data_IF_346318236565
#
_entry.id   IF_346318236565
#
_cell.length_a   1.000
_cell.length_b   1.000
_cell.length_c   1.000
_cell.angle_alpha   90.00
_cell.angle_beta   90.00
_cell.angle_gamma   90.00
#
_symmetry.space_group_name_H-M   'P 1'
#
loop_
_entity.id
_entity.type
_entity.pdbx_description
1 polymer ?
#
# COMPACT_ATOMS: atom_id res chain seq x y z
N UNK A 1 1.36 16.74 1.54
CA UNK A 1 1.35 16.99 -0.05
C UNK A 1 0.88 15.34 -0.27
N UNK A 2 0.09 15.22 -1.12
CA UNK A 2 -0.27 13.94 -1.82
C UNK A 2 0.65 13.76 -2.94
N UNK A 3 1.53 12.63 -3.55
CA UNK A 3 1.67 12.85 -5.50
C UNK A 3 1.22 12.10 -6.12
N UNK A 4 1.81 12.37 -7.24
CA UNK A 4 0.80 11.32 -8.09
C UNK A 4 1.31 9.93 -8.41
N UNK A 5 0.08 9.29 -8.25
CA UNK A 5 0.07 7.81 -8.04
C UNK A 5 0.86 7.48 -8.87
N UNK A 6 1.64 5.89 -9.32
CA UNK A 6 2.30 5.53 -10.13
C UNK A 6 1.84 4.01 -9.99
N UNK A 7 1.26 4.01 -11.41
CA UNK A 7 0.57 2.67 -11.32
C UNK A 7 1.61 1.15 -12.13
N UNK A 8 1.17 0.26 -11.74
CA UNK A 8 1.95 -1.00 -12.23
C UNK A 8 1.64 -1.10 -13.86
N UNK A 9 2.82 -1.63 -14.32
CA UNK A 9 2.65 -2.26 -15.47
C UNK A 9 1.78 -3.56 -15.43
N UNK A 10 0.87 -4.31 -15.74
CA UNK A 10 0.28 -5.34 -15.85
C UNK A 10 1.12 -6.38 -16.19
N UNK A 11 2.58 -6.04 -17.51
CA UNK A 11 2.92 -7.65 -17.66
C UNK A 11 3.98 -8.01 -16.85
N UNK A 12 4.09 -7.21 -15.70
CA UNK A 12 5.12 -7.42 -14.14
C UNK A 12 4.28 -8.65 -13.63
N UNK A 13 3.14 -8.73 -13.95
CA UNK A 13 1.93 -9.69 -13.26
C UNK A 13 1.94 -11.26 -13.85
N UNK A 14 2.72 -11.44 -14.76
CA UNK A 14 2.67 -12.88 -15.13
C UNK A 14 1.55 -14.32 -14.86
N UNK A 15 0.29 -13.87 -15.35
CA UNK A 15 -0.84 -14.88 -14.91
C UNK A 15 -1.44 -14.65 -13.51
N UNK A 16 -1.57 -13.07 -13.38
CA UNK A 16 -2.69 -12.82 -12.14
C UNK A 16 -3.75 -13.13 -12.74
N UNK A 17 -4.76 -13.48 -12.03
CA UNK A 17 -6.30 -13.98 -12.04
C UNK A 17 -6.83 -12.42 -11.92
N UNK A 18 -8.48 -12.20 -12.44
CA UNK A 18 -9.16 -10.84 -12.65
C UNK A 18 -9.44 -10.56 -11.22
N UNK A 19 -9.22 -9.32 -10.58
CA UNK A 19 -9.29 -9.02 -9.44
C UNK A 19 -10.70 -7.97 -9.44
N UNK A 20 -11.88 -9.20 -8.93
CA UNK A 20 -12.95 -7.74 -8.31
C UNK A 20 -13.17 -7.09 -7.43
N UNK A 21 -13.39 -6.31 -8.07
CA UNK A 21 -13.18 -4.72 -7.24
C UNK A 21 -13.81 -4.66 -5.77
N UNK A 22 -15.00 -5.77 -5.71
CA UNK A 22 -15.50 -5.80 -4.43
C UNK A 22 -14.23 -6.80 -3.27
N UNK A 23 -13.58 -7.89 -3.84
CA UNK A 23 -12.26 -8.44 -3.61
C UNK A 23 -11.29 -7.82 -2.80
N UNK A 24 -10.86 -7.00 -3.75
CA UNK A 24 -10.06 -5.31 -3.41
C UNK A 24 -10.81 -4.94 -2.17
N UNK A 25 -11.69 -4.33 -2.11
CA UNK A 25 -12.49 -3.82 -0.98
C UNK A 25 -12.22 -4.29 0.35
N UNK A 26 -12.34 -6.11 0.16
CA UNK A 26 -12.30 -6.72 1.59
C UNK A 26 -11.06 -6.56 1.65
N UNK A 27 -10.12 -6.65 1.04
CA UNK A 27 -8.55 -6.87 1.38
C UNK A 27 -8.30 -5.27 1.71
N UNK A 28 -8.64 -4.34 1.44
CA UNK A 28 -8.16 -3.21 1.89
C UNK A 28 -8.76 -2.69 3.38
N UNK A 29 -10.00 -3.33 3.55
CA UNK A 29 -10.63 -3.47 4.96
C UNK A 29 -9.89 -4.03 5.86
N UNK A 30 -9.16 -5.78 5.31
CA UNK A 30 -9.07 -6.55 5.62
C UNK A 30 -7.39 -5.93 6.48
N UNK A 31 -6.41 -5.57 5.62
CA UNK A 31 -5.20 -4.69 5.96
C UNK A 31 -5.69 -3.61 7.09
N UNK A 32 -6.20 -2.76 6.21
CA UNK A 32 -6.25 -1.02 7.23
C UNK A 32 -6.71 -1.63 8.57
N UNK A 33 -7.64 -2.67 8.95
CA UNK A 33 -8.24 -2.59 10.45
C UNK A 33 -7.27 -3.70 10.91
N UNK A 34 -6.15 -3.90 10.06
CA UNK A 34 -5.61 -4.87 11.30
C UNK A 34 -4.46 -4.03 12.13
N UNK A 35 -3.63 -5.02 13.32
CA UNK A 35 -3.04 -4.04 13.95
C UNK A 35 -1.93 -3.80 12.99
N UNK A 36 -1.76 -4.21 12.00
CA UNK A 36 -0.57 -3.35 11.12
C UNK A 36 -0.87 -2.59 10.62
N UNK A 37 -2.17 -2.13 9.97
CA UNK A 37 -2.51 -0.83 9.23
C UNK A 37 -3.15 0.15 10.22
N UNK A 38 -2.74 0.37 11.66
CA UNK A 38 -2.93 0.67 12.84
C UNK A 38 -1.82 1.05 13.34
N UNK A 39 -0.42 0.72 12.74
CA UNK A 39 0.69 1.10 13.48
C UNK A 39 1.22 2.37 13.01
N UNK A 40 1.69 3.25 13.79
CA UNK A 40 2.39 4.39 13.73
C UNK A 40 3.90 4.14 12.51
N UNK A 41 4.21 4.50 11.56
CA UNK A 41 5.43 4.17 11.34
C UNK A 41 6.62 5.17 11.43
N UNK A 42 7.19 4.93 11.58
CA UNK A 42 8.82 5.71 12.26
C UNK A 42 10.21 5.76 10.95
N UNK A 43 10.89 6.88 10.93
CA UNK A 43 11.58 7.05 9.81
C UNK A 43 12.70 6.06 10.62
N UNK A 44 13.46 5.57 9.86
CA UNK A 44 14.75 5.17 10.05
C UNK A 44 15.58 6.26 10.70
N UNK A 45 16.29 6.19 11.75
CA UNK A 45 16.68 7.18 12.76
C UNK A 45 18.25 7.33 12.36
N UNK A 46 18.52 6.48 11.72
CA UNK A 46 20.13 6.20 11.28
C UNK A 46 20.63 6.32 9.98
N UNK A 47 19.42 6.19 8.87
CA UNK A 47 19.98 5.85 7.62
C UNK A 47 19.98 4.10 7.42
N UNK A 48 19.86 3.76 8.42
CA UNK A 48 20.09 2.45 8.25
C UNK A 48 18.81 1.59 7.51
N UNK A 49 18.97 1.00 6.16
CA UNK A 49 18.91 0.16 5.56
C UNK A 49 18.14 -0.97 6.04
N UNK A 50 17.21 -2.04 6.55
CA UNK A 50 16.25 -1.88 5.59
C UNK A 50 15.42 -0.43 6.21
N UNK A 51 14.36 0.64 5.43
CA UNK A 51 13.80 1.49 5.84
C UNK A 51 12.20 0.50 6.54
N UNK A 52 11.59 0.95 7.52
CA UNK A 52 10.24 0.10 8.19
C UNK A 52 9.38 0.16 7.04
N UNK A 53 9.15 -1.23 7.09
CA UNK A 53 7.98 -1.78 6.43
C UNK A 53 7.09 -2.27 6.22
N UNK A 54 5.97 -2.16 6.99
CA UNK A 54 5.08 -2.81 7.13
C UNK A 54 4.31 -4.32 6.02
N UNK A 55 4.09 -4.98 5.56
CA UNK A 55 3.47 -5.72 4.50
C UNK A 55 2.70 -6.78 5.36
N UNK A 56 1.33 -6.48 4.54
CA UNK A 56 0.66 -7.95 4.85
C UNK A 56 -0.42 -8.35 3.55
N UNK A 57 -0.94 -9.72 3.81
CA UNK A 57 -1.46 -10.72 2.27
C UNK A 57 -2.54 -11.04 2.82
N UNK A 58 -4.07 -10.73 1.78
CA UNK A 58 -4.98 -11.20 2.01
C UNK A 58 -5.21 -12.07 1.13
N UNK A 59 -5.62 -12.96 1.11
CA UNK A 59 -6.07 -14.16 -0.08
C UNK A 59 -7.36 -13.96 0.16
N UNK A 60 -8.07 -14.18 -1.14
CA UNK A 60 -9.48 -14.20 -1.30
C UNK A 60 -9.96 -15.63 -1.42
N UNK A 61 -11.17 -15.85 -1.36
CA UNK A 61 -11.70 -17.03 -1.34
C UNK A 61 -11.12 -17.95 -2.68
N UNK A 62 -11.25 -17.43 -3.90
CA UNK A 62 -10.31 -18.08 -5.05
C UNK A 62 -9.21 -18.22 -4.85
N UNK A 63 -8.17 -17.77 -3.88
CA UNK A 63 -6.68 -18.27 -3.25
C UNK A 63 -6.27 -16.71 -4.52
N UNK A 64 -6.48 -15.76 -4.91
CA UNK A 64 -6.12 -14.88 -5.38
C UNK A 64 -5.42 -13.43 -4.23
N UNK A 65 -3.94 -13.48 -4.07
CA UNK A 65 -3.81 -12.71 -3.24
C UNK A 65 -4.06 -11.00 -3.62
N UNK A 66 -4.30 -10.85 -2.23
CA UNK A 66 -3.78 -8.77 -2.32
C UNK A 66 -2.86 -8.70 -1.72
N UNK A 67 -1.46 -7.63 -1.82
CA UNK A 67 -0.64 -7.78 -1.39
C UNK A 67 -0.64 -6.01 -0.76
N UNK A 68 -0.18 -5.83 0.52
CA UNK A 68 -0.48 -4.23 0.53
C UNK A 68 0.95 -4.04 1.62
N UNK A 69 1.48 -3.07 1.05
CA UNK A 69 2.66 -2.48 1.41
C UNK A 69 2.45 -0.97 2.04
N UNK A 70 3.38 -0.75 2.84
CA UNK A 70 3.21 0.55 3.55
C UNK A 70 4.65 1.15 4.12
N UNK A 71 5.70 2.07 3.38
CA UNK A 71 6.85 2.10 3.77
C UNK A 71 7.20 3.41 3.94
N UNK A 72 8.48 3.70 4.48
CA UNK A 72 9.31 4.85 4.74
C UNK A 72 9.82 5.60 3.21
N UNK A 73 9.21 6.26 2.83
CA UNK A 73 10.10 6.48 1.11
C UNK A 73 11.77 7.19 1.97
N UNK A 74 12.32 6.54 1.14
CA UNK A 74 13.85 6.94 1.40
C UNK A 74 14.19 8.49 1.37
N UNK A 75 15.07 8.73 2.20
CA UNK A 75 15.59 10.36 1.86
C UNK A 75 14.24 11.29 2.37
N UNK A 76 13.09 10.69 2.44
CA UNK A 76 12.28 12.01 2.91
C UNK A 76 12.53 12.12 4.76
N UNK A 77 12.65 13.72 4.48
CA UNK A 77 12.73 14.56 5.76
C UNK A 77 11.84 15.73 5.58
N UNK A 78 10.76 15.78 6.44
CA UNK A 78 10.01 16.54 6.76
C UNK A 78 10.02 16.73 7.64
N UNK A 79 10.78 17.01 8.83
CA UNK A 79 11.02 16.84 10.07
C UNK A 79 10.43 16.26 11.07
N UNK A 80 8.98 15.49 10.50
CA UNK A 80 8.78 13.99 11.34
C UNK A 80 9.49 13.16 11.45
N UNK A 81 9.61 12.58 12.54
CA UNK A 81 10.14 11.41 12.63
C UNK A 81 8.91 9.49 13.00
N UNK A 82 7.90 10.41 12.23
CA UNK A 82 6.78 9.49 12.64
C UNK A 82 5.15 9.46 11.93
N UNK A 83 4.33 8.38 11.02
CA UNK A 83 3.28 8.99 10.81
C UNK A 83 2.58 7.68 10.90
N UNK A 84 1.06 8.49 11.06
CA UNK A 84 0.62 6.84 11.22
C UNK A 84 -0.31 6.57 9.67
N UNK A 85 -0.27 5.19 9.48
CA UNK A 85 -0.62 4.31 8.26
C UNK A 85 -2.29 4.99 8.54
N UNK A 86 -3.02 5.13 9.30
CA UNK A 86 -4.74 4.79 8.88
C UNK A 86 -4.53 6.81 8.37
N UNK A 87 -3.74 7.77 8.54
CA UNK A 87 -3.73 9.17 8.13
C UNK A 87 -2.65 10.26 8.34
N UNK A 88 -1.54 9.82 7.19
CA UNK A 88 -0.84 10.42 7.22
C UNK A 88 -0.44 11.65 7.54
N UNK A 89 -1.30 12.46 7.08
CA UNK A 89 -0.52 13.73 7.60
C UNK A 89 -2.06 14.36 8.60
N UNK A 90 -2.64 13.69 9.18
CA UNK A 90 -3.45 13.94 10.02
C UNK A 90 -5.17 13.42 10.03
N UNK A 91 -6.23 14.19 10.25
CA UNK A 91 -7.26 14.04 10.41
C UNK A 91 -7.89 15.20 9.08
N UNK A 92 -7.37 15.54 8.15
CA UNK A 92 -7.97 16.32 7.16
C UNK A 92 -7.32 15.24 5.79
N UNK A 93 -6.56 14.26 5.82
CA UNK A 93 -5.82 13.71 4.74
C UNK A 93 -6.63 12.56 4.66
N UNK A 94 -6.69 11.66 3.14
CA UNK A 94 -6.86 10.68 2.83
C UNK A 94 -6.63 9.65 4.00
N UNK A 95 -7.66 8.50 4.00
CA UNK A 95 -7.35 7.47 5.03
C UNK A 95 -6.65 6.23 4.36
N UNK A 96 -5.97 5.75 5.44
CA UNK A 96 -4.98 4.04 4.46
C UNK A 96 -6.29 3.39 3.66
N UNK A 97 -7.49 2.91 3.77
CA UNK A 97 -8.58 2.97 3.31
C UNK A 97 -8.46 3.57 1.95
N UNK A 98 -8.51 4.80 2.03
CA UNK A 98 -8.84 6.05 1.08
C UNK A 98 -7.96 5.63 -0.12
N UNK A 99 -6.48 5.58 0.16
CA UNK A 99 -5.36 5.44 -0.11
C UNK A 99 -5.07 4.03 -1.22
N UNK A 100 -5.15 3.04 -0.19
CA UNK A 100 -5.16 1.48 -0.81
C UNK A 100 -6.51 1.51 -1.99
N UNK A 101 -7.97 1.76 -1.37
CA UNK A 101 -8.30 1.74 -2.76
C UNK A 101 -8.26 2.26 -3.83
N UNK A 102 -7.97 3.41 -3.88
CA UNK A 102 -7.72 4.33 -4.95
C UNK A 102 -6.10 3.83 -5.71
N UNK A 103 -5.17 3.16 -5.34
CA UNK A 103 -4.37 2.79 -5.64
C UNK A 103 -5.03 1.51 -6.74
N UNK A 104 -6.08 0.91 -6.48
CA UNK A 104 -6.73 0.02 -7.69
C UNK A 104 -7.68 0.62 -8.30
N UNK A 105 -8.57 1.56 -7.99
CA UNK A 105 -9.39 2.35 -8.88
C UNK A 105 -9.04 3.09 -9.80
N UNK A 106 -7.88 3.80 -9.77
CA UNK A 106 -6.90 4.87 -10.52
C UNK A 106 -6.24 4.21 -11.59
N UNK A 107 -5.80 2.92 -11.31
CA UNK A 107 -4.90 2.18 -12.19
C UNK A 107 -5.57 1.37 -13.06
N UNK A 108 -5.83 1.80 -14.51
CA UNK A 108 -6.59 0.77 -15.71
C UNK A 108 -5.78 0.03 -15.94
N UNK A 109 -5.39 -0.77 -15.46
CA UNK A 109 -4.25 -2.33 -15.54
C UNK A 109 -4.79 -3.62 -15.08
N UNK A 110 -5.67 -4.33 -15.48
CA UNK A 110 -6.21 -5.91 -15.06
C UNK A 110 -6.49 -5.69 -13.51
N UNK A 111 -6.48 -4.79 -12.44
CA UNK A 111 -6.49 -4.47 -11.17
C UNK A 111 -5.27 -4.81 -10.60
N UNK A 112 -4.06 -5.32 -11.17
CA UNK A 112 -2.62 -4.79 -10.62
C UNK A 112 -2.43 -3.55 -9.61
N UNK A 113 -2.90 -2.86 -9.82
CA UNK A 113 -2.67 -2.09 -8.62
C UNK A 113 -1.79 -0.54 -9.00
N UNK A 114 -1.44 -0.26 -7.90
CA UNK A 114 0.27 0.84 -7.90
C UNK A 114 0.73 1.33 -6.58
N UNK A 115 1.29 2.15 -6.62
CA UNK A 115 1.12 2.72 -4.81
C UNK A 115 1.25 4.79 -5.33
N UNK A 116 1.00 5.16 -4.23
CA UNK A 116 0.98 6.67 -4.05
C UNK A 116 1.72 6.76 -2.61
N UNK A 117 2.48 8.10 -2.75
CA UNK A 117 3.28 8.73 -1.58
C UNK A 117 1.92 9.36 -0.95
N UNK A 118 2.23 9.68 0.20
CA UNK A 118 1.53 10.78 1.12
C UNK A 118 2.23 11.39 2.44
N UNK A 119 3.09 12.19 2.50
CA UNK A 119 4.13 12.71 3.09
C UNK A 119 5.12 11.71 2.88
N UNK A 120 6.07 11.04 4.06
CA UNK A 120 6.81 10.13 3.91
C UNK A 120 6.04 8.43 3.71
N UNK A 121 5.01 8.30 3.43
CA UNK A 121 4.90 6.87 3.51
C UNK A 121 3.91 6.89 1.84
N UNK A 122 4.72 5.68 1.64
CA UNK A 122 4.55 4.90 0.09
C UNK A 122 3.30 4.21 0.85
N UNK A 123 1.90 4.14 0.23
CA UNK A 123 1.25 3.22 0.04
C UNK A 123 1.04 2.21 -1.27
N UNK A 124 1.31 1.20 -1.33
CA UNK A 124 1.77 0.49 -2.39
C UNK A 124 0.78 -1.15 -2.18
N UNK A 125 -0.39 -1.46 -3.41
CA UNK A 125 -0.82 -2.73 -3.13
C UNK A 125 -0.56 -3.21 -4.71
N UNK A 126 -0.08 -4.10 -4.44
CA UNK A 126 -0.23 -5.51 -5.80
C UNK A 126 -1.28 -6.39 -5.53
N UNK A 127 -1.99 -6.61 -6.67
CA UNK A 127 -2.52 -7.60 -7.04
C UNK A 127 -2.69 -9.08 -8.11
N UNK A 128 -2.88 -9.94 -7.75
CA UNK A 128 -2.98 -11.02 -8.15
C UNK A 128 -1.45 -11.45 -8.51
N UNK A 129 -0.44 -11.16 -7.69
CA UNK A 129 0.46 -11.13 -8.20
C UNK A 129 1.12 -12.83 -7.46
N UNK A 130 1.31 -13.69 -8.63
CA UNK A 130 1.93 -15.03 -8.00
C UNK A 130 3.49 -15.06 -7.80
N UNK A 131 4.08 -14.66 -6.29
CA UNK A 131 5.17 -14.67 -5.93
C UNK A 131 5.62 -15.34 -4.38
N UNK A 132 6.56 -15.07 -3.98
CA UNK A 132 7.25 -15.14 -2.61
C UNK A 132 7.10 -13.70 -2.65
N UNK A 133 6.88 -12.87 -1.51
CA UNK A 133 7.49 -11.28 -1.13
C UNK A 133 8.73 -11.47 -0.82
N UNK A 134 9.57 -10.62 -1.41
CA UNK A 134 11.19 -10.37 -0.57
C UNK A 134 11.19 -8.87 -0.76
#
# INVERSE_FOLDING_TARGET
MEQARRCHNEADFPGHADIRSRKQEDGVAAFCRSEKGRTILRRSVHGAEPYPAIRFRHSDRWRIKHDFKVEWQPGCDTGEISQDIQRPLGDESPTCYNLMRANYLNCNNGGVGGSIQVGCLIYTYNGGKDGAYY
#
